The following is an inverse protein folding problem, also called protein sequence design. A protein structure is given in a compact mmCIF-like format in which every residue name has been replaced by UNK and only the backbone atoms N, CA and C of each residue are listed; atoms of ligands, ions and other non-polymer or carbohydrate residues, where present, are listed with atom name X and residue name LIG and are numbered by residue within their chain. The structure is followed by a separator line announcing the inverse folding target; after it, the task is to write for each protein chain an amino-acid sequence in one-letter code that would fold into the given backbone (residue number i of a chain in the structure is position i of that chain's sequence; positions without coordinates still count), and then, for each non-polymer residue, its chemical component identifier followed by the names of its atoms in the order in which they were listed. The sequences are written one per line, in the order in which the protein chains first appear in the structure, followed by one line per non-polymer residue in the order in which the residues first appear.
data_IF_061295321287
#
_entry.id   IF_061295321287
#
_cell.length_a   1.000
_cell.length_b   1.000
_cell.length_c   1.000
_cell.angle_alpha   90.00
_cell.angle_beta   90.00
_cell.angle_gamma   90.00
#
_symmetry.space_group_name_H-M   'P 1'
#
loop_
_entity.id
_entity.type
_entity.pdbx_description
1 polymer ?
#
# COMPACT_ATOMS: atom_id res chain seq x y z
N UNK A 1 -0.32 -4.89 -23.93
CA UNK A 1 -0.89 -4.16 -23.22
C UNK A 1 -1.35 -4.33 -22.03
N UNK A 2 -1.73 -5.46 -21.14
CA UNK A 2 -1.76 -5.74 -19.89
C UNK A 2 -0.56 -6.05 -19.21
N UNK A 3 0.48 -6.37 -19.90
CA UNK A 3 1.93 -6.41 -19.45
C UNK A 3 2.75 -4.43 -19.39
N UNK A 4 2.44 -3.93 -20.12
CA UNK A 4 2.74 -2.26 -20.09
C UNK A 4 2.12 -1.91 -19.05
N UNK A 5 0.87 -2.48 -18.45
CA UNK A 5 0.14 -1.48 -17.50
C UNK A 5 0.61 -2.30 -16.13
N UNK A 6 1.41 -3.46 -15.87
CA UNK A 6 1.76 -4.24 -14.64
C UNK A 6 3.07 -3.49 -14.80
N UNK A 7 3.95 -3.14 -15.56
CA UNK A 7 5.22 -2.52 -15.99
C UNK A 7 5.25 -1.65 -14.96
N UNK A 8 4.07 -0.43 -15.52
CA UNK A 8 4.06 1.17 -15.04
C UNK A 8 3.64 1.05 -13.53
N UNK A 9 2.70 0.00 -13.02
CA UNK A 9 2.59 -0.24 -11.77
C UNK A 9 3.39 -0.51 -11.02
N UNK A 10 4.29 -1.86 -11.29
CA UNK A 10 5.70 -1.91 -10.13
C UNK A 10 6.35 -0.58 -10.49
N UNK A 11 6.78 0.09 -11.48
CA UNK A 11 7.36 1.32 -10.80
C UNK A 11 6.85 2.41 -10.26
N UNK A 12 5.52 2.35 -10.18
CA UNK A 12 4.76 3.35 -9.52
C UNK A 12 5.04 2.75 -7.76
N UNK A 13 4.59 1.19 -7.45
CA UNK A 13 4.67 1.20 -6.21
C UNK A 13 6.77 1.29 -5.92
N UNK A 14 7.70 1.41 -6.39
CA UNK A 14 9.03 1.93 -6.29
C UNK A 14 8.75 2.78 -5.51
N UNK A 15 7.96 3.92 -6.46
CA UNK A 15 8.39 5.43 -5.98
C UNK A 15 7.51 5.56 -4.95
N UNK A 16 6.45 5.01 -4.94
CA UNK A 16 5.82 5.09 -4.07
C UNK A 16 5.84 4.47 -2.44
N UNK A 17 6.97 3.78 -2.81
CA UNK A 17 7.29 2.75 -1.46
C UNK A 17 8.98 3.99 -0.70
N UNK A 18 9.14 4.84 -1.63
CA UNK A 18 10.26 5.94 -1.35
C UNK A 18 9.32 6.85 -0.89
N UNK A 19 8.03 7.66 -1.14
CA UNK A 19 7.59 8.55 -0.77
C UNK A 19 6.84 8.04 0.73
N UNK A 20 6.45 6.99 0.86
CA UNK A 20 6.47 6.26 2.45
C UNK A 20 7.56 6.81 3.51
N UNK A 21 8.50 5.95 2.59
CA UNK A 21 9.60 6.06 3.93
C UNK A 21 10.33 7.56 4.02
N UNK A 22 10.25 8.62 3.54
CA UNK A 22 10.44 9.88 3.13
C UNK A 22 9.75 10.70 3.79
N UNK A 23 8.59 10.21 3.95
CA UNK A 23 7.35 11.19 4.46
C UNK A 23 7.54 11.27 5.99
N UNK A 24 7.62 12.74 6.66
CA UNK A 24 8.24 13.17 8.03
C UNK A 24 6.75 12.78 9.09
N UNK A 25 5.89 13.06 7.91
CA UNK A 25 4.31 12.80 8.90
C UNK A 25 3.96 11.64 9.24
N UNK A 26 4.12 11.17 10.28
CA UNK A 26 3.05 9.54 10.42
C UNK A 26 2.28 9.27 9.81
N UNK A 27 1.29 10.23 9.70
CA UNK A 27 -0.31 10.26 9.38
C UNK A 27 -0.16 10.30 7.60
N UNK A 28 0.63 11.02 7.38
CA UNK A 28 0.90 10.82 5.89
C UNK A 28 1.05 9.75 5.40
N UNK A 29 2.24 9.20 6.05
CA UNK A 29 3.26 8.03 5.73
C UNK A 29 2.05 6.75 5.45
N UNK A 30 1.18 6.46 6.67
CA UNK A 30 0.62 6.01 6.24
C UNK A 30 -0.72 5.43 5.22
N UNK A 31 -0.95 7.35 5.13
CA UNK A 31 -1.75 7.07 3.37
C UNK A 31 -1.08 6.98 2.83
N UNK A 32 -0.27 7.33 2.45
CA UNK A 32 0.87 7.06 1.32
C UNK A 32 1.07 5.80 1.27
N UNK A 33 1.11 5.21 2.22
CA UNK A 33 1.11 3.18 2.34
C UNK A 33 -0.35 2.76 1.65
N UNK A 34 -1.49 3.24 2.44
CA UNK A 34 -2.54 2.69 1.75
C UNK A 34 -2.05 2.74 0.47
N UNK A 35 -1.62 4.00 -0.41
CA UNK A 35 -2.07 3.82 -1.65
C UNK A 35 -0.65 2.56 -2.35
N UNK A 36 0.07 2.18 -1.56
CA UNK A 36 1.33 1.38 -1.70
C UNK A 36 0.16 0.23 -1.79
N UNK A 37 -0.41 -0.41 -0.55
CA UNK A 37 -1.21 -1.16 -0.59
C UNK A 37 -1.99 -1.62 -1.68
N UNK A 38 -2.74 -0.46 -2.21
CA UNK A 38 -3.66 -0.50 -3.07
C UNK A 38 -3.09 -1.10 -4.78
N UNK A 39 -1.81 -0.34 -4.97
CA UNK A 39 -0.98 -1.18 -5.73
C UNK A 39 -0.72 -2.11 -5.77
N UNK A 40 -0.47 -2.85 -4.85
CA UNK A 40 0.26 -4.33 -4.31
C UNK A 40 -1.47 -4.97 -4.63
N UNK A 41 -2.36 -4.77 -4.26
CA UNK A 41 -3.47 -5.56 -5.10
C UNK A 41 -3.81 -5.48 -6.19
N UNK A 42 -3.77 -4.81 -6.82
CA UNK A 42 -4.07 -4.45 -8.21
C UNK A 42 -2.53 -5.69 -8.95
N UNK A 43 -1.52 -5.54 -8.55
CA UNK A 43 -0.92 -6.42 -9.25
C UNK A 43 -1.00 -7.59 -8.82
N UNK A 44 -1.37 -7.92 -7.71
CA UNK A 44 -1.77 -9.53 -7.65
C UNK A 44 -2.98 -10.11 -8.08
N UNK A 45 -3.97 -8.94 -8.81
CA UNK A 45 -5.39 -9.15 -9.48
C UNK A 45 -4.81 -9.46 -10.77
N UNK A 46 -4.26 -8.49 -11.19
CA UNK A 46 -3.43 -9.08 -12.65
C UNK A 46 -2.30 -10.06 -12.97
N UNK A 47 -1.93 -10.55 -11.65
CA UNK A 47 -1.34 -11.85 -11.87
C UNK A 47 -2.32 -12.81 -11.34
N UNK A 48 -3.49 -13.03 -11.39
CA UNK A 48 -4.39 -14.06 -11.33
C UNK A 48 -4.28 -14.60 -10.27
N UNK A 49 -3.91 -13.82 -8.99
CA UNK A 49 -3.93 -14.41 -7.56
C UNK A 49 -5.02 -13.15 -6.59
N UNK A 50 -6.34 -13.87 -7.01
CA UNK A 50 -7.54 -13.12 -6.35
C UNK A 50 -7.76 -13.76 -5.01
N UNK A 51 -6.89 -14.93 -4.75
CA UNK A 51 -7.04 -15.08 -3.04
C UNK A 51 -6.35 -14.67 -2.47
N UNK A 52 -4.91 -14.65 -2.92
CA UNK A 52 -4.02 -13.51 -2.27
C UNK A 52 -4.57 -11.82 -2.30
N UNK A 53 -4.85 -11.40 -3.24
CA UNK A 53 -5.51 -10.20 -3.60
C UNK A 53 -6.14 -10.07 -2.47
N UNK A 54 -7.83 -10.85 -2.20
CA UNK A 54 -8.56 -10.37 -1.21
C UNK A 54 -7.69 -10.25 0.10
N UNK A 55 -6.80 -11.54 0.59
CA UNK A 55 -6.19 -11.21 1.84
C UNK A 55 -5.25 -10.45 2.14
N UNK A 56 -5.03 -9.43 0.75
CA UNK A 56 -4.21 -8.94 1.13
C UNK A 56 -4.72 -7.16 1.01
N UNK A 57 -6.05 -7.21 0.72
CA UNK A 57 -7.01 -6.15 0.84
C UNK A 57 -7.10 -5.95 2.37
N UNK A 58 -7.50 -7.02 3.33
CA UNK A 58 -8.05 -7.55 4.63
C UNK A 58 -6.81 -6.90 5.44
N UNK A 59 -5.78 -7.80 5.33
CA UNK A 59 -4.78 -7.29 6.06
C UNK A 59 -4.37 -6.12 5.75
N UNK A 60 -4.17 -5.57 4.10
CA UNK A 60 -3.86 -4.38 4.59
C UNK A 60 -4.59 -2.87 5.12
N UNK A 61 -6.07 -3.26 5.25
CA UNK A 61 -6.85 -2.45 6.04
C UNK A 61 -6.95 -2.17 7.69
N UNK A 62 -6.52 -3.98 8.11
CA UNK A 62 -5.97 -3.98 9.27
C UNK A 62 -4.35 -3.27 9.53
N UNK A 63 -3.93 -3.33 8.79
CA UNK A 63 -2.66 -2.75 9.49
C UNK A 63 -2.77 -1.29 9.40
N UNK A 64 -3.88 -0.79 8.09
CA UNK A 64 -3.51 0.61 8.37
C UNK A 64 -4.43 1.57 9.73
N UNK A 65 -5.35 0.36 10.01
CA UNK A 65 -5.84 0.89 10.95
C UNK A 65 -5.04 1.15 12.49
N UNK A 66 -4.59 -0.28 12.88
CA UNK A 66 -2.95 -0.40 13.72
C UNK A 66 -2.42 0.48 13.89
N UNK A 67 -1.55 1.18 12.61
CA UNK A 67 -1.09 2.44 12.48
C UNK A 67 -1.45 3.39 13.02
N UNK A 68 -2.29 4.20 12.57
CA UNK A 68 -3.66 5.43 12.69
C UNK A 68 -3.51 5.02 14.44
N UNK A 69 -4.03 3.95 14.78
CA UNK A 69 -4.38 4.01 16.28
C UNK A 69 -3.16 4.24 17.24
N UNK A 70 -1.77 3.44 16.74
CA UNK A 70 -0.66 3.70 17.44
C UNK A 70 -0.32 4.53 17.22
N UNK A 71 -0.07 5.64 15.95
CA UNK A 71 0.51 7.01 16.01
C UNK A 71 -0.65 8.06 16.95
N UNK A 72 -1.65 7.87 16.86
CA UNK A 72 -2.76 8.83 17.73
C UNK A 72 -2.12 8.76 19.44
N UNK A 73 -1.57 6.90 19.62
CA UNK A 73 -1.42 7.17 21.46
C UNK A 73 0.18 7.72 21.65
N UNK A 74 1.36 7.41 20.58
CA UNK A 74 2.49 8.33 20.78
C UNK A 74 2.45 9.35 20.41
N UNK A 75 2.12 10.28 19.08
CA UNK A 75 1.87 11.82 19.07
C UNK A 75 0.83 12.63 20.29
N UNK A 76 0.77 11.73 21.57
CA UNK A 76 0.21 12.70 22.84
C UNK A 76 1.45 12.71 23.77
#
# INVERSE_FOLDING_TARGET
MLGIILDILLLVMILLSIAVVEEENLVNAVVKYAFLSLAFVLVLTFLRAPDVALSAIVVGAIVIGVFLFTIREVEK
#
